data_IF_133079628473
#
_entry.id   IF_133079628473
#
_cell.length_a   1.000
_cell.length_b   1.000
_cell.length_c   1.000
_cell.angle_alpha   90.00
_cell.angle_beta   90.00
_cell.angle_gamma   90.00
#
_symmetry.space_group_name_H-M   'P 1'
#
loop_
_entity.id
_entity.type
_entity.pdbx_description
1 polymer ?
#
# COMPACT_ATOMS: atom_id res chain seq x y z
N UNK A 1 -6.94 1.07 -7.89
CA UNK A 1 -6.60 -0.12 -8.28
C UNK A 1 -6.96 -1.13 -8.50
N UNK A 2 -7.45 -2.10 -7.31
CA UNK A 2 -7.46 -3.39 -6.97
C UNK A 2 -9.11 -3.59 -8.16
N UNK A 3 -10.22 -2.51 -7.72
CA UNK A 3 -11.29 -2.54 -8.88
C UNK A 3 -10.98 -2.22 -10.29
N UNK A 4 -10.22 -1.92 -10.73
CA UNK A 4 -10.02 -1.86 -11.86
C UNK A 4 -9.94 -3.29 -12.99
N UNK A 5 -9.57 -3.43 -14.41
CA UNK A 5 -9.30 -4.57 -15.26
C UNK A 5 -8.08 -4.38 -15.35
N UNK A 6 -7.13 -5.29 -15.77
CA UNK A 6 -5.83 -5.77 -15.24
C UNK A 6 -5.29 -4.14 -16.71
N UNK A 7 -5.60 -4.58 -17.56
CA UNK A 7 -5.03 -3.43 -18.66
C UNK A 7 -5.48 -1.61 -18.63
N UNK A 8 -6.71 -1.86 -17.66
CA UNK A 8 -7.13 -0.36 -17.36
C UNK A 8 -5.77 0.06 -16.23
N UNK A 9 -5.47 -0.69 -15.87
CA UNK A 9 -4.52 -0.46 -14.25
C UNK A 9 -3.19 -0.30 -14.89
N UNK A 10 -2.74 -0.98 -15.68
CA UNK A 10 -1.46 -0.62 -16.63
C UNK A 10 -1.30 0.75 -16.70
N UNK A 11 -2.41 1.07 -17.59
CA UNK A 11 -2.35 2.58 -18.28
C UNK A 11 -2.59 3.65 -17.03
N UNK A 12 -2.78 3.36 -15.83
CA UNK A 12 -3.01 4.06 -15.27
C UNK A 12 -1.58 4.34 -14.27
N UNK A 13 -1.17 3.45 -13.79
CA UNK A 13 0.54 3.15 -13.43
C UNK A 13 1.43 3.90 -14.46
N UNK A 14 1.40 3.75 -16.05
CA UNK A 14 1.91 3.89 -16.77
C UNK A 14 1.79 5.59 -17.10
N UNK A 15 0.21 6.26 -16.52
CA UNK A 15 0.34 7.65 -16.97
C UNK A 15 0.63 8.63 -15.74
N UNK A 16 1.10 7.50 -14.37
CA UNK A 16 1.63 8.39 -13.55
C UNK A 16 3.41 7.87 -13.38
N UNK A 17 3.57 7.38 -13.72
CA UNK A 17 5.20 6.67 -13.48
C UNK A 17 5.69 6.20 -14.12
N UNK A 18 5.22 6.02 -15.27
CA UNK A 18 5.90 5.29 -16.62
C UNK A 18 6.53 6.51 -17.40
N UNK A 19 7.24 6.23 -18.53
CA UNK A 19 8.18 6.76 -19.12
C UNK A 19 7.49 7.60 -20.29
N UNK A 20 5.98 7.23 -20.67
CA UNK A 20 5.32 7.68 -21.70
C UNK A 20 4.34 8.34 -20.59
N UNK A 21 4.12 8.75 -19.77
CA UNK A 21 3.56 9.31 -18.58
C UNK A 21 4.22 11.06 -18.47
N UNK A 22 3.42 11.10 -16.59
CA UNK A 22 4.43 12.44 -15.95
C UNK A 22 5.45 12.26 -15.18
N UNK A 23 5.81 10.53 -15.16
CA UNK A 23 7.49 10.01 -14.73
C UNK A 23 7.38 10.97 -12.93
N UNK A 24 6.00 10.51 -12.12
CA UNK A 24 6.34 10.97 -10.69
C UNK A 24 7.30 9.54 -10.30
N UNK A 25 8.43 10.48 -9.29
CA UNK A 25 9.35 9.83 -9.03
C UNK A 25 9.24 9.54 -7.01
N UNK A 26 8.20 9.73 -7.12
CA UNK A 26 8.11 9.80 -5.24
C UNK A 26 6.47 9.81 -5.12
N UNK A 27 6.41 8.75 -3.76
CA UNK A 27 4.94 8.51 -3.87
C UNK A 27 5.15 7.94 -1.85
N UNK A 28 3.90 8.29 -1.76
CA UNK A 28 4.10 8.35 0.07
C UNK A 28 3.45 6.75 0.57
N UNK A 29 3.87 6.12 1.24
CA UNK A 29 3.15 4.48 2.07
C UNK A 29 2.75 5.26 3.32
N UNK A 30 1.80 4.75 3.45
CA UNK A 30 1.34 5.05 5.03
C UNK A 30 2.14 3.69 5.85
N UNK A 31 2.20 3.96 7.42
CA UNK A 31 2.65 2.89 8.02
C UNK A 31 1.45 2.51 8.76
N UNK A 32 0.89 1.39 8.47
CA UNK A 32 -0.46 1.06 9.27
C UNK A 32 -1.69 1.48 8.58
N UNK A 33 -3.02 1.83 9.45
CA UNK A 33 -4.31 2.76 8.87
C UNK A 33 -3.90 4.34 9.05
N UNK A 34 -4.18 4.41 8.12
CA UNK A 34 -5.01 6.10 8.48
C UNK A 34 -6.57 6.06 8.01
N UNK A 35 -6.89 7.57 8.18
CA UNK A 35 -8.65 7.85 7.70
C UNK A 35 -9.03 7.30 6.68
N UNK A 36 -7.87 7.13 5.54
CA UNK A 36 -8.42 6.47 4.44
C UNK A 36 -8.25 4.99 4.38
N UNK A 37 -8.17 4.54 5.64
CA UNK A 37 -8.15 2.40 5.51
C UNK A 37 -9.79 2.59 5.89
N UNK A 38 -10.52 1.66 5.40
CA UNK A 38 -11.64 0.50 5.51
C UNK A 38 -11.55 0.35 6.59
N UNK A 39 -10.61 0.02 8.03
CA UNK A 39 -10.28 0.01 8.77
C UNK A 39 -9.49 0.07 10.07
N UNK A 40 -9.66 0.89 11.58
CA UNK A 40 -8.34 1.14 11.99
C UNK A 40 -7.55 0.22 12.40
N UNK A 41 -6.32 0.00 11.92
CA UNK A 41 -5.27 -1.10 12.31
C UNK A 41 -4.14 -0.91 12.87
N UNK A 42 -3.11 -1.28 13.64
CA UNK A 42 -1.52 -1.04 14.07
C UNK A 42 -0.82 -2.33 13.48
N UNK A 43 0.81 -2.65 13.65
CA UNK A 43 1.13 -3.47 13.02
C UNK A 43 1.71 -4.62 14.61
N UNK A 44 1.16 -3.31 15.79
CA UNK A 44 1.62 -3.64 16.65
C UNK A 44 0.86 -3.99 17.81
N UNK A 45 -0.64 -4.09 17.62
CA UNK A 45 -1.38 -4.40 18.54
C UNK A 45 -1.66 -4.76 20.36
N UNK A 46 -0.52 -5.57 20.43
CA UNK A 46 -1.07 -6.15 21.50
C UNK A 46 -0.37 -5.77 22.71
N UNK A 47 -1.13 -5.56 23.46
CA UNK A 47 -1.10 -4.87 25.04
C UNK A 47 0.09 -5.19 25.45
N UNK A 48 1.22 -4.47 25.61
CA UNK A 48 2.36 -4.52 26.77
C UNK A 48 3.79 -5.41 25.66
N UNK A 49 3.28 -5.55 24.93
CA UNK A 49 4.39 -6.33 23.56
C UNK A 49 5.38 -5.14 23.26
N UNK A 50 6.28 -4.71 24.25
CA UNK A 50 7.51 -3.76 24.19
C UNK A 50 8.48 -4.30 23.49
N UNK A 51 9.00 -5.80 23.51
CA UNK A 51 9.78 -6.15 22.74
C UNK A 51 9.29 -6.23 20.97
N UNK A 52 8.29 -5.86 20.61
CA UNK A 52 7.60 -6.49 19.30
C UNK A 52 7.54 -7.59 18.41
N UNK A 53 7.51 -8.31 19.83
CA UNK A 53 7.77 -9.86 19.35
C UNK A 53 6.44 -10.56 18.87
N UNK A 54 5.07 -9.88 18.43
CA UNK A 54 3.61 -10.22 17.61
C UNK A 54 3.89 -8.97 16.89
N UNK A 55 4.70 -8.46 16.29
CA UNK A 55 5.05 -7.00 14.99
C UNK A 55 4.69 -7.87 13.81
N UNK A 56 3.77 -7.59 12.85
CA UNK A 56 3.45 -7.68 11.63
C UNK A 56 2.45 -7.21 10.58
N UNK A 57 3.10 -6.95 9.53
CA UNK A 57 1.95 -6.45 8.33
C UNK A 57 1.29 -6.83 8.35
N UNK A 58 -0.09 -5.96 8.07
CA UNK A 58 -1.30 -6.30 7.88
C UNK A 58 -1.83 -6.80 6.61
N UNK A 59 -2.69 -7.58 6.07
CA UNK A 59 -3.25 -8.33 4.96
C UNK A 59 -3.38 -7.08 4.05
N UNK A 60 -3.87 -5.41 4.42
CA UNK A 60 -3.85 -4.45 3.73
C UNK A 60 -2.19 -4.38 2.81
N UNK A 61 -1.56 -4.24 3.47
CA UNK A 61 -0.19 -4.37 2.65
C UNK A 61 0.74 -5.14 1.99
N UNK A 62 -0.05 -6.39 1.66
CA UNK A 62 0.56 -7.31 1.02
C UNK A 62 -0.54 -7.45 0.17
N UNK A 63 -1.72 -7.14 -0.23
CA UNK A 63 -3.14 -7.33 -0.83
C UNK A 63 -2.53 -6.11 -1.91
N UNK A 64 -2.53 -4.63 -1.44
CA UNK A 64 -2.47 -3.43 -1.97
C UNK A 64 -2.17 -2.42 -2.29
N UNK A 65 -0.51 -2.54 -0.84
CA UNK A 65 0.42 -1.99 -1.42
C UNK A 65 1.45 -2.13 -1.70
N UNK A 66 2.28 -3.18 -1.71
CA UNK A 66 3.54 -3.84 -2.16
C UNK A 66 3.21 -4.44 -3.37
N UNK A 67 1.89 -4.99 -3.66
CA UNK A 67 2.01 -5.17 -5.63
C UNK A 67 1.79 -3.84 -6.54
N UNK A 68 1.14 -2.72 -5.65
CA UNK A 68 1.03 -1.72 -6.42
C UNK A 68 2.36 -0.73 -6.27
N UNK A 69 3.13 -1.21 -5.49
CA UNK A 69 4.87 -0.25 -5.53
C UNK A 69 5.52 -1.19 -6.30
N UNK A 70 5.42 -2.32 -6.43
CA UNK A 70 6.17 -3.04 -7.24
C UNK A 70 5.62 -3.51 -8.53
N UNK A 71 5.02 -2.73 -8.90
CA UNK A 71 4.43 -2.65 -10.42
C UNK A 71 5.81 -2.40 -11.77
#
# INVERSE_FOLDING_TARGET
MAALRPGTRQKLMESYFGKNGIEYNLARVPIASTDFSTREYSYSEVPGDMKMSRFALAPEDFKYKVIVINW
#
